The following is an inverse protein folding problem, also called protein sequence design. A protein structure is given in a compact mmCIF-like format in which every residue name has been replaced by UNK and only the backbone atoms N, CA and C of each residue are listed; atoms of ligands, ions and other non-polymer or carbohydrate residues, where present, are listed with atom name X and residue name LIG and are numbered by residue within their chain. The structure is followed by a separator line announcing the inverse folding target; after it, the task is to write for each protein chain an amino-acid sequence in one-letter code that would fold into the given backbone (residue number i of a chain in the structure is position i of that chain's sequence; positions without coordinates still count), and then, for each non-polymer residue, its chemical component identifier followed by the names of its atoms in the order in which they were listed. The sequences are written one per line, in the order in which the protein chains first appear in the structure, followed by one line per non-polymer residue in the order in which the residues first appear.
data_IF_811566918754
#
_entry.id   IF_811566918754
#
_cell.length_a   1.000
_cell.length_b   1.000
_cell.length_c   1.000
_cell.angle_alpha   90.00
_cell.angle_beta   90.00
_cell.angle_gamma   90.00
#
_symmetry.space_group_name_H-M   'P 1'
#
loop_
_entity.id
_entity.type
_entity.pdbx_description
1 polymer ?
#
# COMPACT_ATOMS: atom_id res chain seq x y z
N UNK A 1 -17.05 16.03 7.53
CA UNK A 1 -16.26 16.52 7.99
C UNK A 1 -15.02 15.17 7.75
N UNK A 2 -14.81 15.30 6.58
CA UNK A 2 -13.62 14.06 6.24
C UNK A 2 -12.83 14.42 6.38
N UNK A 3 -11.74 14.26 7.84
CA UNK A 3 -10.30 14.61 7.57
C UNK A 3 -9.93 13.28 7.36
N UNK A 4 -8.86 14.27 6.03
CA UNK A 4 -7.28 13.09 5.89
C UNK A 4 -6.99 12.15 7.11
N UNK A 5 -7.39 10.92 7.63
CA UNK A 5 -6.60 10.12 8.70
C UNK A 5 -5.22 9.82 7.55
N UNK A 6 -4.08 11.05 8.00
CA UNK A 6 -2.90 10.53 7.86
C UNK A 6 -2.51 9.08 9.30
N UNK A 7 -2.64 8.23 8.61
CA UNK A 7 -2.82 6.95 9.85
C UNK A 7 -0.62 6.52 9.80
N UNK A 8 0.23 6.76 10.45
CA UNK A 8 1.44 6.12 10.03
C UNK A 8 1.46 4.86 10.65
N UNK A 9 1.71 4.07 9.66
CA UNK A 9 2.02 2.51 9.91
C UNK A 9 3.92 2.28 10.09
N UNK A 10 4.47 1.45 10.79
CA UNK A 10 5.46 0.52 10.92
C UNK A 10 4.80 -0.44 10.88
N UNK A 11 6.10 -1.25 10.29
CA UNK A 11 6.23 -2.83 10.27
C UNK A 11 7.17 -3.46 8.76
N UNK A 12 7.37 -4.45 9.02
CA UNK A 12 7.85 -5.33 7.73
C UNK A 12 6.81 -5.52 6.66
N UNK A 13 7.38 -5.31 5.52
CA UNK A 13 6.47 -6.01 4.49
C UNK A 13 7.27 -5.93 3.14
N UNK A 14 6.88 -6.35 1.82
CA UNK A 14 7.81 -5.86 0.73
C UNK A 14 6.99 -5.50 -0.64
N UNK A 15 7.55 -4.52 -1.17
CA UNK A 15 7.09 -3.39 -2.08
C UNK A 15 7.35 -3.90 -3.23
N UNK A 16 6.11 -3.87 -4.44
CA UNK A 16 6.81 -4.87 -5.15
C UNK A 16 5.13 -4.20 -6.70
N UNK A 17 6.32 -4.04 -8.21
CA UNK A 17 5.01 -3.78 -9.13
C UNK A 17 4.40 -4.70 -9.34
N UNK A 18 3.26 -4.18 -9.72
CA UNK A 18 2.15 -5.00 -10.03
C UNK A 18 2.73 -5.66 -11.70
N UNK A 19 2.48 -6.95 -12.34
CA UNK A 19 2.57 -7.76 -13.45
C UNK A 19 2.06 -6.59 -14.53
N UNK A 20 2.64 -6.54 -15.75
CA UNK A 20 2.40 -5.96 -16.91
C UNK A 20 0.71 -6.32 -17.05
N UNK A 21 0.26 -7.71 -17.32
CA UNK A 21 -0.84 -8.63 -17.31
C UNK A 21 -2.25 -8.12 -16.53
N UNK A 22 -1.89 -7.30 -15.18
CA UNK A 22 -2.51 -7.18 -14.18
C UNK A 22 -3.33 -5.39 -14.30
N UNK A 23 -1.84 -5.21 -15.08
CA UNK A 23 -2.33 -3.10 -15.26
C UNK A 23 -3.49 -3.25 -15.93
N UNK A 24 -5.02 -2.73 -15.69
CA UNK A 24 -5.82 -3.13 -16.59
C UNK A 24 -6.19 -1.08 -17.36
N UNK A 25 -5.03 -0.24 -16.24
CA UNK A 25 -5.50 1.18 -16.62
C UNK A 25 -6.86 1.69 -15.77
N UNK A 26 -7.76 1.08 -15.18
CA UNK A 26 -8.79 1.70 -14.42
C UNK A 26 -8.85 1.53 -13.31
N UNK A 27 -8.04 0.29 -12.67
CA UNK A 27 -8.39 -0.22 -11.32
C UNK A 27 -6.78 -0.23 -10.68
N UNK A 28 -6.24 -0.68 -11.58
CA UNK A 28 -4.44 -0.66 -11.38
C UNK A 28 -4.11 0.18 -12.74
N UNK A 29 -3.20 1.21 -12.09
CA UNK A 29 -2.80 2.11 -12.87
C UNK A 29 -0.89 1.76 -12.98
N UNK A 30 -0.88 2.30 -14.20
CA UNK A 30 0.91 2.36 -14.54
C UNK A 30 1.42 3.04 -13.53
N UNK A 31 2.40 2.38 -12.93
CA UNK A 31 3.10 2.97 -11.49
C UNK A 31 2.38 2.65 -10.29
N UNK A 32 0.86 1.55 -10.18
CA UNK A 32 1.29 1.30 -9.07
C UNK A 32 1.93 -0.06 -8.25
N UNK A 33 1.92 0.05 -7.20
CA UNK A 33 2.72 -0.72 -6.18
C UNK A 33 1.69 -2.04 -4.96
N UNK A 34 1.85 -2.81 -5.19
CA UNK A 34 1.74 -3.90 -4.15
C UNK A 34 2.58 -3.90 -2.88
N UNK A 35 1.72 -3.23 -1.77
CA UNK A 35 2.67 -3.69 -0.59
C UNK A 35 2.10 -4.98 -0.29
N UNK A 36 2.71 -5.64 0.38
CA UNK A 36 2.45 -7.02 1.36
C UNK A 36 3.28 -6.76 2.63
N UNK A 37 2.20 -6.67 3.96
CA UNK A 37 2.83 -6.43 5.05
C UNK A 37 2.27 -7.50 6.28
N UNK A 38 2.97 -7.66 7.07
CA UNK A 38 2.62 -8.80 8.42
C UNK A 38 1.55 -8.17 8.81
N UNK A 39 0.91 -8.73 9.44
CA UNK A 39 -0.73 -8.11 10.02
C UNK A 39 -0.22 -8.16 11.64
N UNK A 40 0.85 -9.14 12.17
CA UNK A 40 1.43 -8.71 13.34
C UNK A 40 2.35 -7.82 13.92
N UNK A 41 2.65 -6.95 12.35
CA UNK A 41 3.84 -5.93 12.28
C UNK A 41 3.28 -4.60 12.36
N UNK A 42 2.36 -4.88 11.53
CA UNK A 42 1.89 -3.17 11.46
C UNK A 42 0.79 -3.31 12.52
N UNK A 43 1.56 -1.50 13.16
CA UNK A 43 0.26 -1.24 13.94
C UNK A 43 -0.85 -0.62 14.16
N UNK A 44 -1.53 -0.71 12.84
CA UNK A 44 -3.10 -0.31 12.94
C UNK A 44 -3.29 -1.36 11.17
N UNK A 45 -4.78 -1.08 11.20
CA UNK A 45 -5.36 -1.11 10.01
C UNK A 45 -5.28 -0.75 8.78
N UNK A 46 -4.39 -1.29 7.87
CA UNK A 46 -5.05 -0.53 6.58
C UNK A 46 -5.91 0.36 5.86
N UNK A 47 -6.47 0.98 5.66
CA UNK A 47 -7.88 1.44 5.00
C UNK A 47 -7.45 2.55 3.49
N UNK A 48 -8.60 2.28 3.16
CA UNK A 48 -8.63 3.31 1.83
C UNK A 48 -8.71 4.40 2.11
N UNK A 49 -8.07 5.54 1.43
CA UNK A 49 -7.68 6.63 1.47
C UNK A 49 -6.66 7.02 2.69
N UNK A 50 -6.11 6.09 3.12
CA UNK A 50 -4.98 6.45 3.99
C UNK A 50 -3.69 6.56 3.08
N UNK A 51 -2.84 7.14 3.79
CA UNK A 51 -0.89 7.65 3.58
C UNK A 51 -0.43 6.93 3.96
N UNK A 52 0.45 6.58 3.58
CA UNK A 52 1.38 5.50 3.36
C UNK A 52 3.26 6.28 3.24
N UNK A 53 3.66 6.78 4.07
CA UNK A 53 5.16 7.26 3.95
C UNK A 53 6.32 5.54 3.77
N UNK A 54 6.70 5.78 2.53
CA UNK A 54 7.86 4.67 2.50
C UNK A 54 8.85 5.49 1.55
N UNK A 55 9.99 4.43 1.63
CA UNK A 55 11.10 4.36 0.67
C UNK A 55 10.83 4.06 -0.47
N UNK A 56 10.54 4.51 -1.63
CA UNK A 56 10.36 4.12 -3.03
C UNK A 56 11.60 3.07 -3.29
N UNK A 57 11.69 2.23 -3.36
CA UNK A 57 12.11 0.74 -3.79
C UNK A 57 13.66 1.66 -5.14
N UNK A 58 13.06 2.17 -6.19
CA UNK A 58 14.14 3.01 -7.27
C UNK A 58 14.68 4.23 -6.47
N UNK A 59 14.14 5.29 -6.41
CA UNK A 59 14.51 6.76 -6.01
C UNK A 59 15.09 6.39 -5.39
N UNK A 60 15.15 5.82 -3.74
CA UNK A 60 15.37 5.63 -2.86
C UNK A 60 14.67 6.53 -1.62
N UNK A 61 13.94 7.41 -2.30
CA UNK A 61 13.74 9.13 -1.35
C UNK A 61 12.78 8.40 -0.78
N UNK A 62 11.77 9.18 0.40
CA UNK A 62 10.99 9.05 1.33
C UNK A 62 9.81 9.43 -0.03
N UNK A 63 8.50 8.63 -0.33
CA UNK A 63 7.56 9.06 -1.07
C UNK A 63 5.89 8.96 -0.43
N UNK A 64 5.26 9.81 -0.60
CA UNK A 64 4.23 9.62 0.09
C UNK A 64 2.68 8.52 -1.05
N UNK A 65 2.24 7.39 -0.56
CA UNK A 65 1.61 6.38 -1.69
C UNK A 65 0.35 6.49 -0.65
N UNK A 66 -0.80 6.40 -1.56
CA UNK A 66 -2.27 6.48 -0.95
C UNK A 66 -2.65 5.14 -1.04
N UNK A 67 -3.71 4.44 -0.49
CA UNK A 67 -4.18 3.15 0.05
C UNK A 67 -5.54 3.43 -1.22
N UNK A 68 -5.42 2.56 -1.91
CA UNK A 68 -6.38 2.84 -3.31
C UNK A 68 -7.20 0.99 -2.70
N UNK A 69 -6.62 0.32 -2.54
CA UNK A 69 -7.35 -0.84 -1.98
C UNK A 69 -6.49 -1.85 -0.91
N UNK A 70 -6.86 -2.37 0.26
CA UNK A 70 -6.77 -3.15 1.36
C UNK A 70 -7.45 -4.23 1.81
N UNK A 71 -6.38 -5.50 1.49
CA UNK A 71 -6.96 -6.89 1.71
C UNK A 71 -6.52 -7.66 2.67
N UNK A 72 -7.10 -8.37 3.85
CA UNK A 72 -6.15 -9.51 4.28
C UNK A 72 -5.88 -10.73 3.32
N UNK A 73 -5.39 -11.34 3.82
CA UNK A 73 -5.24 -12.50 3.07
C UNK A 73 -6.57 -13.44 3.82
N UNK A 74 -6.45 -14.57 3.23
CA UNK A 74 -7.80 -15.79 4.15
C UNK A 74 -6.61 -16.23 5.34
N UNK A 75 -6.12 -16.30 5.79
CA UNK A 75 -5.07 -16.96 7.04
C UNK A 75 -4.78 -15.36 7.75
N UNK A 76 -5.41 -14.60 7.65
CA UNK A 76 -5.22 -13.48 8.21
C UNK A 76 -3.75 -12.78 8.93
N UNK A 77 -2.81 -12.94 8.35
CA UNK A 77 -1.44 -13.16 8.59
C UNK A 77 -1.06 -11.81 7.79
N UNK A 78 -1.31 -11.56 6.25
CA UNK A 78 -0.73 -10.94 5.81
C UNK A 78 -1.65 -9.71 5.09
N UNK A 79 -1.48 -8.78 4.58
CA UNK A 79 -2.20 -7.07 4.28
C UNK A 79 -1.46 -7.25 3.15
N UNK A 80 -2.52 -7.23 1.93
CA UNK A 80 -2.11 -7.11 0.62
C UNK A 80 -2.98 -5.61 0.14
N UNK A 81 -2.18 -4.28 0.05
CA UNK A 81 -2.39 -3.09 -0.35
C UNK A 81 -1.89 -2.78 -1.44
N UNK A 82 -2.70 -1.79 -2.18
CA UNK A 82 -2.93 -1.46 -3.48
C UNK A 82 -2.05 -0.28 -3.26
N UNK A 83 -1.39 0.49 -3.81
CA UNK A 83 -0.14 1.59 -3.27
C UNK A 83 -0.35 2.61 -4.27
N UNK A 84 -0.82 3.90 -4.43
CA UNK A 84 -0.39 4.84 -5.79
C UNK A 84 0.21 6.10 -5.19
N UNK A 85 0.76 6.85 -5.83
CA UNK A 85 1.47 7.58 -5.96
C UNK A 85 0.52 9.02 -5.60
N UNK A 86 0.59 9.42 -4.53
CA UNK A 86 -0.01 10.72 -4.34
C UNK A 86 0.58 11.98 -4.48
#
# INVERSE_FOLDING_TARGET
TGGESTAIYTGRGVLTRYKLGRIDGINILHGDLKLTALVCEVTDKPAVDHIIEIYDPVSRQLQRYEVITASVDPSASVYSIQLRRA
#
